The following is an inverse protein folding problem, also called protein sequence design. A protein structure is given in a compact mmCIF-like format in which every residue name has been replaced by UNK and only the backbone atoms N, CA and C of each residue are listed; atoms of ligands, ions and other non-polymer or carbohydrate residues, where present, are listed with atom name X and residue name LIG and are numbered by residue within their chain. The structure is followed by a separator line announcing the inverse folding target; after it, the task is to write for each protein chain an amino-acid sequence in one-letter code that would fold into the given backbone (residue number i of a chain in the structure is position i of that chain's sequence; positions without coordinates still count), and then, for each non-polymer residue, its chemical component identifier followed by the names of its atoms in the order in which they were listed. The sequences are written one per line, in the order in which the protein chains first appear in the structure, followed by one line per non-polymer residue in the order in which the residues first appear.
data_IF_836719903149
#
_entry.id   IF_836719903149
#
_cell.length_a   1.000
_cell.length_b   1.000
_cell.length_c   1.000
_cell.angle_alpha   90.00
_cell.angle_beta   90.00
_cell.angle_gamma   90.00
#
_symmetry.space_group_name_H-M   'P 1'
#
loop_
_entity.id
_entity.type
_entity.pdbx_description
1 polymer ?
#
# COMPACT_ATOMS: atom_id res chain seq x y z
N UNK A 1 4.27 -26.10 -5.11
CA UNK A 1 4.04 -24.85 -5.09
C UNK A 1 2.46 -24.29 -4.65
N UNK A 2 2.22 -23.27 -3.67
CA UNK A 2 1.23 -22.57 -3.45
C UNK A 2 -0.06 -22.34 -4.36
N UNK A 3 -0.89 -22.15 -3.89
CA UNK A 3 -1.92 -21.39 -4.84
C UNK A 3 -1.26 -19.93 -5.03
N UNK A 4 -0.81 -18.91 -3.89
CA UNK A 4 -0.03 -17.67 -4.28
C UNK A 4 1.01 -18.21 -5.25
N UNK A 5 1.70 -18.65 -5.50
CA UNK A 5 3.37 -18.99 -6.33
C UNK A 5 2.45 -19.49 -7.87
N UNK A 6 1.12 -20.12 -7.64
CA UNK A 6 0.65 -20.22 -9.35
C UNK A 6 0.20 -18.66 -9.98
N UNK A 7 -0.58 -17.81 -8.60
CA UNK A 7 -1.52 -16.47 -9.08
C UNK A 7 -0.44 -15.32 -9.54
N UNK A 8 1.14 -15.90 -8.94
CA UNK A 8 2.49 -15.08 -9.14
C UNK A 8 3.20 -14.99 -10.58
N UNK A 9 3.17 -16.23 -10.94
CA UNK A 9 3.51 -17.16 -11.77
C UNK A 9 2.68 -16.75 -13.06
N UNK A 10 1.31 -16.65 -12.77
CA UNK A 10 0.45 -15.96 -13.84
C UNK A 10 0.04 -14.50 -13.99
N UNK A 11 0.61 -13.65 -13.07
CA UNK A 11 0.46 -12.21 -13.02
C UNK A 11 1.81 -12.20 -13.86
N UNK A 12 2.92 -12.58 -13.05
CA UNK A 12 4.51 -12.07 -13.73
C UNK A 12 4.91 -12.84 -14.65
N UNK A 13 4.18 -13.86 -15.10
CA UNK A 13 4.52 -15.00 -16.37
C UNK A 13 5.97 -14.93 -16.51
N UNK A 14 6.98 -15.54 -15.66
CA UNK A 14 8.69 -15.20 -15.82
C UNK A 14 9.23 -15.77 -17.04
N UNK A 15 8.67 -16.95 -17.56
CA UNK A 15 9.15 -17.68 -17.94
C UNK A 15 8.50 -17.87 -19.40
N UNK A 16 7.75 -16.91 -19.99
CA UNK A 16 6.55 -16.50 -20.50
C UNK A 16 7.57 -15.96 -22.31
N UNK A 17 7.44 -16.99 -22.97
CA UNK A 17 8.34 -16.44 -24.57
C UNK A 17 7.81 -15.44 -25.41
N UNK A 18 6.84 -15.16 -24.73
CA UNK A 18 6.23 -13.83 -25.64
C UNK A 18 7.01 -12.23 -24.97
N UNK A 19 7.88 -12.51 -24.22
CA UNK A 19 8.67 -11.45 -23.79
C UNK A 19 9.88 -11.17 -24.51
N UNK A 20 10.34 -12.53 -25.44
CA UNK A 20 11.47 -12.23 -25.93
C UNK A 20 12.39 -11.85 -25.41
N UNK A 21 12.83 -10.77 -24.82
CA UNK A 21 14.03 -10.25 -24.10
C UNK A 21 13.69 -9.76 -22.70
N UNK A 22 14.25 -10.29 -21.64
CA UNK A 22 14.17 -9.62 -20.46
C UNK A 22 14.24 -7.99 -19.98
N UNK A 23 14.59 -7.43 -21.29
CA UNK A 23 14.37 -6.05 -21.05
C UNK A 23 13.36 -5.46 -21.18
N UNK A 24 12.28 -6.20 -22.16
CA UNK A 24 11.12 -5.80 -22.57
C UNK A 24 10.05 -5.79 -21.69
N UNK A 25 10.40 -6.92 -20.33
CA UNK A 25 9.70 -7.21 -19.47
C UNK A 25 9.47 -6.55 -18.36
N UNK A 26 10.95 -6.15 -18.18
CA UNK A 26 11.60 -5.06 -17.34
C UNK A 26 10.48 -3.72 -17.72
N UNK A 27 11.08 -3.27 -18.78
CA UNK A 27 10.37 -2.22 -19.49
C UNK A 27 8.78 -2.20 -19.22
N UNK A 28 8.27 -3.13 -19.65
CA UNK A 28 6.74 -2.92 -19.39
C UNK A 28 6.30 -3.47 -17.71
N UNK A 29 6.81 -3.77 -16.96
CA UNK A 29 7.11 -3.66 -15.65
C UNK A 29 7.51 -2.19 -14.93
N UNK A 30 7.57 -1.19 -15.59
CA UNK A 30 8.40 0.21 -14.93
C UNK A 30 7.16 0.74 -15.70
N UNK A 31 6.54 0.95 -17.24
CA UNK A 31 5.33 1.21 -17.26
C UNK A 31 3.87 1.17 -16.63
N UNK A 32 3.99 0.08 -16.75
CA UNK A 32 2.75 -0.47 -15.39
C UNK A 32 2.94 -0.05 -14.23
N UNK A 33 3.96 0.31 -13.77
CA UNK A 33 4.32 1.02 -12.67
C UNK A 33 3.98 2.39 -12.29
N UNK A 34 4.24 3.09 -13.84
CA UNK A 34 3.83 4.23 -14.10
C UNK A 34 2.48 4.26 -13.70
N UNK A 35 1.52 3.11 -14.64
CA UNK A 35 0.05 3.39 -14.61
C UNK A 35 -0.45 3.41 -13.52
N UNK A 36 -0.23 2.38 -13.00
CA UNK A 36 -0.76 2.49 -11.63
C UNK A 36 -0.54 3.12 -10.54
N UNK A 37 0.66 4.18 -10.67
CA UNK A 37 0.53 5.62 -9.82
C UNK A 37 -0.57 6.17 -10.19
N UNK A 38 -0.81 6.39 -11.32
CA UNK A 38 -2.29 7.17 -11.68
C UNK A 38 -3.37 6.44 -11.73
N UNK A 39 -3.53 5.25 -11.65
CA UNK A 39 -4.55 4.25 -11.05
C UNK A 39 -5.30 5.02 -9.40
N UNK A 40 -4.11 5.22 -8.45
CA UNK A 40 -4.30 5.39 -7.41
C UNK A 40 -5.23 6.91 -7.12
N UNK A 41 -4.53 7.69 -7.67
CA UNK A 41 -5.36 9.08 -7.87
C UNK A 41 -6.84 9.44 -8.51
N UNK A 42 -6.88 8.65 -9.54
CA UNK A 42 -8.54 8.46 -10.03
C UNK A 42 -9.05 7.43 -9.55
N UNK A 43 -8.67 6.47 -9.11
CA UNK A 43 -9.56 5.99 -8.21
C UNK A 43 -9.96 6.54 -6.71
N UNK A 44 -9.24 7.48 -6.12
CA UNK A 44 -9.84 8.53 -5.29
C UNK A 44 -10.76 9.67 -5.80
N UNK A 45 -10.75 9.79 -6.63
CA UNK A 45 -11.56 10.94 -7.55
C UNK A 45 -12.71 10.00 -7.51
N UNK A 46 -12.65 8.65 -8.02
CA UNK A 46 -13.84 8.22 -8.29
C UNK A 46 -14.80 7.88 -6.85
N UNK A 47 -13.94 7.87 -6.05
CA UNK A 47 -14.40 7.15 -4.64
C UNK A 47 -15.37 8.60 -3.95
N UNK A 48 -14.70 9.58 -4.63
CA UNK A 48 -15.47 11.65 -3.91
C UNK A 48 -16.61 11.47 -5.06
N UNK A 49 -16.84 11.20 -5.91
CA UNK A 49 -18.23 11.23 -6.98
C UNK A 49 -19.17 10.54 -6.20
N UNK A 50 -18.86 8.97 -6.18
CA UNK A 50 -19.10 8.20 -5.37
C UNK A 50 -19.64 8.86 -4.18
N UNK A 51 -18.79 9.30 -3.34
CA UNK A 51 -19.32 9.96 -2.01
C UNK A 51 -20.51 11.14 -1.76
N UNK A 52 -20.48 12.19 -3.00
CA UNK A 52 -21.34 12.92 -3.45
C UNK A 52 -22.29 12.61 -4.13
N UNK A 53 -22.48 11.68 -4.48
CA UNK A 53 -23.65 10.81 -5.04
C UNK A 53 -24.70 10.15 -4.38
N UNK A 54 -23.72 10.05 -2.76
CA UNK A 54 -24.26 9.41 -1.64
C UNK A 54 -24.47 7.82 -1.88
N UNK A 55 -23.85 7.04 -2.93
CA UNK A 55 -22.88 5.62 -2.73
C UNK A 55 -22.09 5.57 -2.14
N UNK A 56 -22.56 5.62 -0.43
CA UNK A 56 -21.34 5.53 0.73
C UNK A 56 -20.79 3.99 0.65
N UNK A 57 -21.65 3.00 0.46
CA UNK A 57 -20.84 1.50 0.67
C UNK A 57 -20.09 1.26 -1.07
N UNK A 58 -19.96 1.95 -2.34
CA UNK A 58 -19.09 2.29 -3.32
C UNK A 58 -17.86 2.93 -3.07
N UNK A 59 -18.06 4.20 -2.48
CA UNK A 59 -16.74 5.14 -1.31
C UNK A 59 -16.36 4.30 -1.37
N UNK A 60 -16.37 3.93 -0.18
CA UNK A 60 -15.47 2.65 0.87
C UNK A 60 -14.94 1.83 0.35
N UNK A 61 -15.60 0.84 -0.23
CA UNK A 61 -15.12 -0.16 -1.14
C UNK A 61 -13.95 0.63 -1.82
N UNK A 62 -13.93 1.43 -3.08
CA UNK A 62 -12.83 1.76 -3.32
C UNK A 62 -11.26 2.07 -2.87
N UNK A 63 -11.89 2.71 -1.08
CA UNK A 63 -10.22 2.71 -0.58
C UNK A 63 -9.84 1.61 0.25
N UNK A 64 -10.84 1.07 0.30
CA UNK A 64 -10.53 -1.08 1.00
C UNK A 64 -9.61 -1.81 -0.17
N UNK A 65 -10.06 -1.25 -2.00
CA UNK A 65 -9.54 -1.99 -2.57
C UNK A 65 -7.98 -1.24 -3.04
N UNK A 66 -8.32 0.15 -2.81
CA UNK A 66 -6.42 0.37 -2.96
C UNK A 66 -5.97 -0.01 -1.28
N UNK A 67 -6.59 -0.07 -0.88
CA UNK A 67 -5.60 -0.75 0.41
C UNK A 67 -5.48 -2.09 0.35
N UNK A 68 -6.27 -2.68 -0.32
CA UNK A 68 -5.89 -4.12 -0.79
C UNK A 68 -4.69 -4.46 -1.44
N UNK A 69 -4.73 -3.76 -2.43
CA UNK A 69 -3.46 -3.75 -3.61
C UNK A 69 -2.07 -3.41 -2.71
N UNK A 70 -2.12 -2.43 -2.10
CA UNK A 70 -0.77 -2.09 -1.30
C UNK A 70 -0.64 -3.14 -0.61
N UNK A 71 -1.43 -3.90 0.10
CA UNK A 71 -1.10 -5.12 0.98
C UNK A 71 -0.60 -6.19 0.16
N UNK A 72 -1.26 -6.17 -0.69
CA UNK A 72 -0.74 -7.46 -2.05
C UNK A 72 0.56 -6.92 -2.29
N UNK A 73 1.02 -6.08 -2.95
CA UNK A 73 2.55 -6.05 -2.80
C UNK A 73 3.31 -5.79 -1.59
N UNK A 74 2.80 -5.11 -0.54
CA UNK A 74 3.80 -5.59 0.31
C UNK A 74 4.01 -7.11 0.91
N UNK A 75 2.89 -7.69 0.74
CA UNK A 75 2.79 -9.06 1.14
C UNK A 75 3.83 -9.90 0.22
N UNK A 76 3.85 -9.94 -0.99
CA UNK A 76 4.93 -9.89 -2.19
C UNK A 76 6.22 -9.99 -1.72
N UNK A 77 6.49 -8.86 -1.78
CA UNK A 77 8.01 -8.03 -1.05
C UNK A 77 8.54 -8.99 0.52
N UNK A 78 7.23 -8.72 1.09
CA UNK A 78 7.75 -9.36 2.28
C UNK A 78 7.91 -11.11 2.35
N UNK A 79 7.16 -12.09 1.00
CA UNK A 79 7.91 -12.98 0.90
C UNK A 79 9.03 -13.36 -0.39
N UNK A 80 9.04 -12.39 -1.11
CA UNK A 80 10.89 -12.47 -1.75
C UNK A 80 11.75 -11.41 -1.07
N UNK A 81 11.75 -11.41 0.18
CA UNK A 81 12.72 -11.08 0.86
C UNK A 81 13.04 -9.64 0.63
N UNK A 82 12.01 -9.11 0.03
CA UNK A 82 12.33 -7.35 -0.09
C UNK A 82 12.11 -6.79 1.02
N UNK A 83 13.30 -5.59 1.28
CA UNK A 83 13.79 -5.40 2.43
C UNK A 83 12.53 -4.09 2.35
N UNK A 84 11.09 -4.23 2.46
CA UNK A 84 10.31 -3.11 2.29
C UNK A 84 10.13 -1.82 3.15
N UNK A 85 10.33 -1.80 4.71
CA UNK A 85 10.80 -0.83 5.44
C UNK A 85 11.84 -0.04 5.46
N UNK A 86 12.80 -0.82 5.07
CA UNK A 86 13.71 0.44 4.61
C UNK A 86 13.53 0.98 3.50
N UNK A 87 13.38 0.23 2.06
CA UNK A 87 13.50 1.34 0.59
C UNK A 87 11.88 1.88 1.16
N UNK A 88 10.98 1.78 2.31
CA UNK A 88 9.54 3.09 2.56
C UNK A 88 10.27 4.11 3.16
N UNK A 89 11.07 4.09 4.42
CA UNK A 89 11.92 4.55 5.54
C UNK A 89 12.77 5.87 4.05
N UNK A 90 13.93 5.42 3.41
CA UNK A 90 14.27 5.74 2.33
C UNK A 90 14.18 7.08 1.84
N UNK A 91 12.82 6.09 0.57
CA UNK A 91 11.58 6.60 0.00
C UNK A 91 11.06 8.04 0.23
N UNK A 92 10.91 7.77 1.91
CA UNK A 92 9.55 8.61 2.27
C UNK A 92 10.23 10.03 2.97
N UNK A 93 11.23 10.72 2.42
CA UNK A 93 11.65 11.92 2.80
C UNK A 93 10.49 12.45 3.05
N UNK A 94 11.41 13.54 4.03
CA UNK A 94 10.40 14.87 5.36
C UNK A 94 9.20 15.33 4.35
N UNK A 95 9.93 15.79 2.65
CA UNK A 95 9.82 16.46 1.37
C UNK A 95 7.63 15.24 1.27
N UNK A 96 9.02 14.56 0.74
CA UNK A 96 7.91 13.41 0.34
C UNK A 96 6.18 13.54 1.12
N UNK A 97 7.01 13.13 2.44
CA UNK A 97 5.69 13.45 3.63
C UNK A 97 4.52 14.14 3.69
N UNK A 98 5.30 15.50 3.50
CA UNK A 98 4.61 16.58 3.86
C UNK A 98 3.69 16.32 2.11
N UNK A 99 4.11 16.61 0.90
CA UNK A 99 3.62 16.64 -0.18
C UNK A 99 2.56 15.39 -0.13
N UNK A 100 2.14 14.54 0.13
CA UNK A 100 1.51 13.26 0.67
C UNK A 100 0.64 13.60 1.61
N UNK A 101 0.73 14.06 2.81
CA UNK A 101 0.06 14.56 3.95
C UNK A 101 -0.60 16.23 3.47
N UNK A 102 -0.21 16.99 2.31
CA UNK A 102 -0.93 17.91 1.92
C UNK A 102 -2.01 17.76 0.52
N UNK A 103 -1.81 16.40 -0.04
CA UNK A 103 -3.01 15.72 -1.17
C UNK A 103 -4.00 14.90 -0.28
N UNK A 104 -3.33 13.79 0.80
CA UNK A 104 -4.23 13.15 1.47
C UNK A 104 -4.89 13.52 2.79
N UNK A 105 -4.50 14.59 3.43
CA UNK A 105 -5.62 15.35 4.41
C UNK A 105 -6.76 15.61 3.98
N UNK A 106 -6.68 17.00 2.78
CA UNK A 106 -7.79 17.42 2.47
C UNK A 106 -8.80 16.26 1.74
N UNK A 107 -7.96 15.37 0.66
CA UNK A 107 -9.14 14.50 0.15
C UNK A 107 -9.98 13.81 1.30
N UNK A 108 -9.06 13.31 2.68
CA UNK A 108 -10.34 12.43 3.46
C UNK A 108 -11.28 13.87 4.41
N UNK A 109 -10.78 14.45 4.37
CA UNK A 109 -11.47 15.62 5.27
C UNK A 109 -12.56 16.11 4.28
N UNK A 110 -12.42 16.61 2.97
CA UNK A 110 -13.70 16.29 1.71
C UNK A 110 -14.24 14.92 2.07
N UNK A 111 -13.87 13.80 1.72
CA UNK A 111 -13.96 12.35 1.85
C UNK A 111 -15.45 12.22 2.94
N UNK A 112 -14.85 12.59 4.27
CA UNK A 112 -15.25 12.52 5.57
C UNK A 112 -16.17 13.18 5.69
N UNK A 113 -16.64 14.34 5.12
CA UNK A 113 -17.52 15.48 5.30
C UNK A 113 -18.97 15.71 4.15
N UNK A 114 -18.69 14.22 3.18
CA UNK A 114 -19.64 13.82 2.38
C UNK A 114 -20.37 12.74 2.99
N UNK A 115 -19.74 11.55 3.77
CA UNK A 115 -19.64 10.86 4.68
C UNK A 115 -20.69 10.97 5.89
N UNK A 116 -20.08 11.38 7.06
CA UNK A 116 -20.65 12.09 8.18
C UNK A 116 -21.78 12.60 8.39
N UNK A 117 -23.02 12.11 9.13
CA UNK A 117 -24.10 12.75 9.55
C UNK A 117 -23.75 13.79 10.34
N UNK A 118 -24.44 14.96 10.56
CA UNK A 118 -23.45 15.79 11.67
C UNK A 118 -24.18 15.70 13.27
N UNK A 119 -24.51 14.28 13.25
CA UNK A 119 -24.66 13.75 14.72
C UNK A 119 -23.51 13.87 16.07
N UNK A 120 -23.42 13.91 16.46
CA UNK A 120 -22.76 13.78 17.88
C UNK A 120 -21.95 12.39 17.78
N UNK A 121 -23.00 11.47 18.03
CA UNK A 121 -22.80 10.27 17.83
C UNK A 121 -22.14 9.34 16.75
N UNK A 122 -22.36 10.12 15.98
CA UNK A 122 -21.60 9.45 14.69
C UNK A 122 -20.27 10.26 14.60
N UNK A 123 -19.98 11.32 14.72
CA UNK A 123 -18.48 12.14 15.18
C UNK A 123 -17.69 11.27 15.83
N UNK A 124 -18.62 11.06 16.84
CA UNK A 124 -17.44 10.62 18.21
C UNK A 124 -17.37 9.31 17.49
N UNK A 125 -18.28 8.19 16.76
CA UNK A 125 -17.91 6.72 16.39
C UNK A 125 -16.44 7.10 15.51
N UNK A 126 -16.29 8.03 14.45
CA UNK A 126 -15.25 8.73 13.26
C UNK A 126 -14.87 8.57 14.02
N UNK A 127 -14.01 9.75 15.23
CA UNK A 127 -13.15 9.62 15.92
C UNK A 127 -12.52 8.65 16.96
N UNK A 128 -13.23 7.44 16.90
CA UNK A 128 -12.53 6.48 17.81
C UNK A 128 -12.38 5.41 16.94
N UNK A 129 -12.84 5.61 16.17
CA UNK A 129 -12.84 4.59 14.90
C UNK A 129 -11.26 5.30 14.00
N UNK A 130 -11.42 6.18 13.81
CA UNK A 130 -10.27 6.55 13.26
C UNK A 130 -9.13 6.79 14.42
N UNK A 131 -8.70 6.92 15.42
CA UNK A 131 -7.63 6.82 16.42
C UNK A 131 -7.39 4.80 16.49
N UNK A 132 -8.36 3.89 16.77
CA UNK A 132 -8.01 2.79 17.02
C UNK A 132 -7.38 2.54 15.39
N UNK A 133 -7.99 2.79 14.64
CA UNK A 133 -7.36 2.42 13.15
C UNK A 133 -5.92 2.88 12.76
N UNK A 134 -5.68 3.51 13.69
CA UNK A 134 -4.17 4.32 13.09
C UNK A 134 -3.44 3.90 14.21
N UNK A 135 -3.82 3.47 15.20
CA UNK A 135 -3.05 2.61 16.42
C UNK A 135 -2.87 1.23 15.69
N UNK A 136 -4.08 0.47 15.26
CA UNK A 136 -3.61 -0.62 14.54
C UNK A 136 -2.61 -0.78 13.13
N UNK A 137 -3.20 0.32 12.39
CA UNK A 137 -1.55 0.57 11.58
C UNK A 137 -0.18 0.92 11.91
N UNK A 138 -0.13 1.57 12.78
CA UNK A 138 1.14 2.40 13.61
C UNK A 138 2.00 0.73 14.36
N UNK A 139 1.12 0.16 14.90
CA UNK A 139 1.69 -1.64 15.60
C UNK A 139 1.96 -2.26 14.65
N UNK A 140 1.28 -2.43 13.30
CA UNK A 140 1.76 -3.25 12.02
C UNK A 140 3.13 -2.63 11.41
N UNK A 141 3.30 -1.28 10.72
CA UNK A 141 4.62 -0.77 10.28
C UNK A 141 5.51 -0.82 11.49
N UNK A 142 5.23 -0.92 12.91
CA UNK A 142 6.64 -1.61 13.98
C UNK A 142 6.92 -2.61 14.09
N UNK A 143 6.40 -3.74 13.91
CA UNK A 143 5.89 -4.66 13.88
C UNK A 143 6.73 -5.57 12.32
N UNK A 144 6.70 -4.99 11.89
CA UNK A 144 7.19 -4.87 10.11
C UNK A 144 8.85 -4.69 10.49
N UNK A 145 8.89 -3.35 10.61
CA UNK A 145 10.31 -2.53 10.61
C UNK A 145 11.04 -3.46 11.78
N UNK A 146 10.53 -4.15 12.79
CA UNK A 146 11.41 -4.81 13.68
C UNK A 146 11.67 -6.08 13.34
N UNK A 147 10.67 -7.07 12.45
CA UNK A 147 10.81 -7.94 12.01
C UNK A 147 12.26 -8.07 10.99
N UNK A 148 12.35 -7.28 10.28
CA UNK A 148 13.72 -6.69 9.20
C UNK A 148 14.80 -6.42 9.86
N UNK A 149 14.71 -5.45 11.29
CA UNK A 149 15.96 -5.64 11.51
C UNK A 149 16.35 -6.63 12.52
N UNK A 150 15.65 -7.34 12.40
CA UNK A 150 16.15 -9.17 13.10
C UNK A 150 16.93 -9.63 11.90
N UNK A 151 16.20 -9.63 10.81
CA UNK A 151 16.80 -10.42 10.10
C UNK A 151 17.82 -9.96 9.24
N UNK A 152 17.92 -8.71 9.32
CA UNK A 152 19.55 -7.86 8.80
C UNK A 152 20.78 -8.23 10.21
N UNK A 153 20.13 -8.61 11.39
CA UNK A 153 20.72 -8.94 12.32
C UNK A 153 21.40 -10.07 12.40
N UNK A 154 20.44 -11.13 11.95
CA UNK A 154 20.65 -12.25 11.51
C UNK A 154 21.87 -12.61 10.67
N UNK A 155 21.48 -12.05 9.79
CA UNK A 155 22.19 -12.07 8.66
C UNK A 155 23.66 -11.45 8.51
N UNK A 156 23.83 -10.66 8.72
CA UNK A 156 25.33 -10.15 9.19
C UNK A 156 26.21 -10.63 10.63
N UNK A 157 25.16 -11.39 11.48
CA UNK A 157 25.84 -12.57 12.77
C UNK A 157 26.58 -13.70 11.91
N UNK A 158 25.85 -13.95 10.72
CA UNK A 158 26.35 -15.38 9.81
C UNK A 158 28.09 -14.82 8.92
N UNK A 159 28.18 -14.10 8.91
CA UNK A 159 28.59 -13.66 7.72
C UNK A 159 29.93 -13.04 8.98
N UNK A 160 29.91 -12.77 10.24
CA UNK A 160 31.00 -12.85 11.00
C UNK A 160 31.78 -14.10 11.43
N UNK A 161 31.20 -15.25 10.97
CA UNK A 161 30.99 -16.65 11.61
C UNK A 161 32.06 -17.42 10.26
N UNK A 162 32.39 -16.46 9.16
CA UNK A 162 33.14 -17.06 7.84
C UNK A 162 34.47 -16.41 8.01
N UNK A 163 34.73 -15.49 9.05
CA UNK A 163 36.06 -14.36 8.37
C UNK A 163 37.09 -15.58 9.73
#
# INVERSE_FOLDING_TARGET
MSAESRIEDFILAPSDPAWGDERNREEYYRAMSVGYYWAAPAALVASLIAAAEGARITAVAVLLLLLATQLAAYRYCSRHDVPVASISRAFLTPKRKAVTAAIVIPYLAVWLSLQLDRDPSTIAGAAVGGLVGAGIAGVAVLRAARAERRREAAAAADDDVFE
#
